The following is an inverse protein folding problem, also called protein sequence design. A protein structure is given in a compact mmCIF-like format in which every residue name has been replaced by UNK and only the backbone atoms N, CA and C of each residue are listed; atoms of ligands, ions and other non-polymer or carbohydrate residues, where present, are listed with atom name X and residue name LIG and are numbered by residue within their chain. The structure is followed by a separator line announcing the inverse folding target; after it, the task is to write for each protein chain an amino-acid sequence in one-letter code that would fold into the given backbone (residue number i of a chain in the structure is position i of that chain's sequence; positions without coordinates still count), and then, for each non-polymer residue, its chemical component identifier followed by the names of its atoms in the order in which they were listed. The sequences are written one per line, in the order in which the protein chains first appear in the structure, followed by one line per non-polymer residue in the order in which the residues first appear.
data_IF_766234912694
#
_entry.id   IF_766234912694
#
_cell.length_a   1.000
_cell.length_b   1.000
_cell.length_c   1.000
_cell.angle_alpha   90.00
_cell.angle_beta   90.00
_cell.angle_gamma   90.00
#
_symmetry.space_group_name_H-M   'P 1'
#
loop_
_entity.id
_entity.type
_entity.pdbx_description
1 polymer ?
#
# COMPACT_ATOMS: atom_id res chain seq x y z
N UNK A 1 -2.47 22.53 -26.61
CA UNK A 1 -3.29 21.64 -26.04
C UNK A 1 -4.33 23.14 -25.68
N UNK A 2 -5.81 22.82 -25.74
CA UNK A 2 -6.52 23.99 -25.49
C UNK A 2 -6.71 24.42 -23.42
N UNK A 3 -6.60 25.33 -23.21
CA UNK A 3 -6.18 25.84 -21.99
C UNK A 3 -7.29 25.02 -20.63
N UNK A 4 -8.04 24.65 -20.79
CA UNK A 4 -9.34 24.56 -20.40
C UNK A 4 -9.40 23.09 -20.19
N UNK A 5 -9.02 21.96 -20.83
CA UNK A 5 -8.53 20.62 -20.65
C UNK A 5 -7.96 19.82 -19.68
N UNK A 6 -7.51 20.87 -19.12
CA UNK A 6 -6.32 20.19 -17.67
C UNK A 6 -7.06 19.34 -16.38
N UNK A 7 -8.11 19.06 -16.72
CA UNK A 7 -8.24 17.79 -15.56
C UNK A 7 -10.34 17.50 -15.83
N UNK A 8 -10.30 16.21 -15.90
CA UNK A 8 -11.30 14.97 -15.82
C UNK A 8 -10.73 13.92 -15.14
N UNK A 9 -11.43 13.35 -15.57
CA UNK A 9 -12.15 11.64 -14.82
C UNK A 9 -11.64 10.53 -16.08
N UNK A 10 -10.63 9.71 -16.25
CA UNK A 10 -10.20 8.77 -17.54
C UNK A 10 -10.58 7.40 -16.70
N UNK A 11 -11.71 6.79 -17.36
CA UNK A 11 -11.56 5.33 -17.12
C UNK A 11 -10.87 4.75 -18.07
N UNK A 12 -10.07 3.47 -17.87
CA UNK A 12 -9.74 2.68 -18.63
C UNK A 12 -9.53 0.91 -18.06
N UNK A 13 -9.19 0.73 -19.38
CA UNK A 13 -8.48 -0.97 -18.66
C UNK A 13 -6.92 -0.77 -18.31
N UNK A 14 -6.85 -1.11 -16.82
CA UNK A 14 -5.43 -1.16 -15.65
C UNK A 14 -4.89 -2.71 -16.10
N UNK A 15 -3.79 -2.76 -17.08
CA UNK A 15 -2.40 -3.45 -17.20
C UNK A 15 -1.61 -3.35 -16.14
N UNK A 16 -1.49 -4.40 -14.77
CA UNK A 16 -0.29 -4.21 -14.01
C UNK A 16 0.73 -5.40 -13.98
N UNK A 17 1.85 -5.23 -14.62
CA UNK A 17 2.79 -6.26 -14.52
C UNK A 17 2.27 -7.25 -15.70
N UNK A 18 1.89 -7.32 -16.96
CA UNK A 18 1.38 -8.33 -18.00
C UNK A 18 -0.13 -8.69 -17.34
N UNK A 19 -0.72 -8.51 -16.07
CA UNK A 19 -1.83 -8.80 -15.51
C UNK A 19 -3.53 -7.48 -15.57
N UNK A 20 -4.41 -8.09 -16.72
CA UNK A 20 -5.34 -7.37 -16.37
C UNK A 20 -6.18 -7.20 -14.90
N UNK A 21 -6.51 -6.13 -14.71
CA UNK A 21 -6.97 -5.86 -13.22
C UNK A 21 -8.27 -5.40 -13.71
N UNK A 22 -8.61 -5.15 -14.97
CA UNK A 22 -9.62 -4.67 -15.03
C UNK A 22 -10.04 -2.99 -15.55
N UNK A 23 -11.14 -2.39 -15.17
CA UNK A 23 -11.64 -1.27 -15.77
C UNK A 23 -11.55 -0.55 -14.22
N UNK A 24 -10.47 0.31 -14.19
CA UNK A 24 -10.21 1.47 -13.02
C UNK A 24 -10.60 3.09 -13.61
N UNK A 25 -11.46 3.61 -12.31
CA UNK A 25 -10.92 5.03 -12.18
C UNK A 25 -10.08 6.14 -11.94
N UNK A 26 -9.16 6.59 -13.21
CA UNK A 26 -7.89 7.67 -12.63
C UNK A 26 -8.65 8.45 -12.33
N UNK A 27 -8.86 9.15 -11.24
CA UNK A 27 -9.90 10.52 -10.70
C UNK A 27 -8.56 11.49 -9.97
N UNK A 28 -7.82 10.51 -9.23
CA UNK A 28 -6.47 11.25 -8.58
C UNK A 28 -5.22 12.06 -8.86
N UNK A 29 -4.91 11.06 -9.80
CA UNK A 29 -3.54 10.51 -10.76
C UNK A 29 -3.81 11.19 -11.58
N UNK A 30 -4.33 11.80 -12.42
CA UNK A 30 -4.37 12.10 -14.02
C UNK A 30 -3.91 13.54 -14.12
N UNK A 31 -3.42 14.28 -12.81
CA UNK A 31 -2.39 15.45 -12.77
C UNK A 31 -1.16 15.55 -12.30
N UNK A 32 -0.94 14.08 -12.27
CA UNK A 32 0.84 13.93 -12.30
C UNK A 32 1.56 14.41 -13.78
N UNK A 33 2.72 14.93 -13.48
CA UNK A 33 3.22 14.87 -14.88
C UNK A 33 3.81 13.54 -15.85
N UNK A 34 3.51 12.47 -14.49
CA UNK A 34 4.31 11.42 -14.87
C UNK A 34 4.30 10.15 -16.61
N UNK A 35 2.79 10.67 -16.86
CA UNK A 35 1.81 10.14 -17.91
C UNK A 35 2.81 9.98 -19.09
N UNK A 36 2.75 9.49 -19.66
CA UNK A 36 3.59 8.65 -21.22
C UNK A 36 2.64 8.35 -22.14
N UNK A 37 2.73 8.47 -23.64
CA UNK A 37 1.55 8.21 -24.80
C UNK A 37 2.49 7.29 -25.01
N UNK A 38 2.36 6.52 -25.11
CA UNK A 38 2.83 5.08 -26.34
C UNK A 38 2.19 5.04 -27.44
N UNK A 39 2.86 5.23 -28.89
CA UNK A 39 2.67 5.15 -30.05
C UNK A 39 2.20 4.18 -30.25
N UNK A 40 1.57 4.32 -31.76
CA UNK A 40 0.74 2.97 -31.94
C UNK A 40 1.99 1.99 -32.65
N UNK A 41 2.96 2.35 -33.18
CA UNK A 41 4.03 2.07 -33.82
C UNK A 41 4.72 1.03 -32.75
N UNK A 42 5.16 1.46 -30.97
CA UNK A 42 5.70 0.51 -30.39
C UNK A 42 4.53 -0.10 -29.74
N UNK A 43 3.05 0.00 -29.82
CA UNK A 43 2.34 -0.31 -29.08
C UNK A 43 2.29 -2.21 -28.72
N UNK A 44 2.85 -2.78 -30.20
CA UNK A 44 2.98 -3.82 -29.91
C UNK A 44 4.09 -4.20 -28.68
N UNK A 45 5.19 -3.62 -29.08
CA UNK A 45 6.59 -4.18 -28.25
C UNK A 45 5.92 -4.19 -27.15
N UNK A 46 5.25 -2.64 -26.35
CA UNK A 46 5.20 -2.38 -25.03
C UNK A 46 4.14 -3.50 -24.67
N UNK A 47 3.32 -3.71 -25.48
CA UNK A 47 2.26 -5.02 -24.77
C UNK A 47 2.24 -6.02 -24.53
N UNK A 48 3.50 -6.62 -25.31
CA UNK A 48 4.19 -8.03 -25.23
C UNK A 48 4.98 -8.01 -24.12
N UNK A 49 4.00 -9.33 -23.30
CA UNK A 49 4.88 -9.50 -21.87
C UNK A 49 4.68 -10.85 -21.84
N UNK A 50 6.34 -11.24 -21.47
CA UNK A 50 6.86 -12.88 -21.55
C UNK A 50 6.27 -13.39 -20.16
N UNK A 51 6.36 -12.40 -19.20
CA UNK A 51 6.07 -13.13 -17.80
C UNK A 51 5.29 -12.26 -17.26
N UNK A 52 3.87 -12.85 -17.33
CA UNK A 52 3.57 -11.83 -16.61
C UNK A 52 2.78 -12.34 -14.99
N UNK A 53 2.74 -11.21 -14.00
CA UNK A 53 2.61 -11.37 -12.67
C UNK A 53 1.57 -12.75 -12.41
N UNK A 54 1.81 -13.54 -11.64
CA UNK A 54 1.39 -14.99 -10.98
C UNK A 54 0.63 -14.48 -10.03
N UNK A 55 0.16 -15.63 -9.49
CA UNK A 55 -1.26 -15.34 -8.21
C UNK A 55 -0.01 -15.43 -6.74
N UNK A 56 -0.65 -14.62 -6.16
CA UNK A 56 0.04 -13.86 -4.99
C UNK A 56 -0.33 -15.03 -3.23
N UNK A 57 0.76 -16.20 -2.97
CA UNK A 57 0.28 -16.96 -2.01
C UNK A 57 0.71 -16.48 -0.80
N UNK A 58 0.02 -15.98 -0.14
CA UNK A 58 0.30 -15.56 1.06
C UNK A 58 -0.08 -16.28 2.13
N UNK A 59 0.41 -16.37 3.61
CA UNK A 59 0.05 -17.21 4.73
C UNK A 59 -1.24 -17.11 5.24
N UNK A 60 -1.89 -17.59 6.04
CA UNK A 60 -3.24 -16.80 6.93
C UNK A 60 -3.11 -16.94 7.89
N UNK A 61 -1.77 -17.24 8.65
CA UNK A 61 -1.30 -17.12 9.95
C UNK A 61 0.35 -16.65 9.78
N UNK A 62 0.76 -16.09 11.11
CA UNK A 62 2.51 -15.56 11.57
C UNK A 62 2.71 -16.20 12.75
N UNK A 63 3.85 -15.92 13.07
CA UNK A 63 4.25 -16.62 14.54
C UNK A 63 3.98 -15.65 15.29
N UNK A 64 3.51 -15.73 16.37
CA UNK A 64 3.67 -14.73 17.39
C UNK A 64 5.08 -14.07 17.75
N UNK A 65 5.50 -13.29 18.32
CA UNK A 65 6.95 -12.68 18.32
C UNK A 65 7.29 -13.21 19.89
N UNK A 66 8.85 -13.32 20.11
CA UNK A 66 9.00 -14.67 21.16
C UNK A 66 8.40 -13.74 22.26
N UNK A 67 8.54 -12.03 22.41
CA UNK A 67 8.42 -11.08 23.65
C UNK A 67 6.64 -11.77 23.82
N UNK A 68 5.32 -11.49 23.22
CA UNK A 68 4.33 -11.43 23.20
C UNK A 68 3.63 -13.20 23.61
N UNK A 69 4.61 -14.29 22.88
CA UNK A 69 4.55 -15.58 23.53
C UNK A 69 4.74 -15.83 25.59
N UNK A 70 5.57 -14.97 25.74
CA UNK A 70 6.43 -15.11 26.92
C UNK A 70 5.08 -14.48 27.88
N UNK A 71 4.85 -13.17 27.43
CA UNK A 71 3.26 -12.84 28.07
C UNK A 71 2.18 -13.15 27.96
N UNK A 72 1.96 -13.98 26.92
CA UNK A 72 0.87 -15.44 26.87
C UNK A 72 1.04 -16.00 27.63
N UNK A 73 2.57 -17.16 28.09
CA UNK A 73 2.85 -17.98 29.06
C UNK A 73 2.45 -17.69 30.55
N UNK A 74 2.71 -16.39 31.05
CA UNK A 74 2.40 -15.22 32.29
C UNK A 74 0.85 -15.40 32.30
N UNK A 75 0.08 -14.58 31.41
CA UNK A 75 -1.08 -14.79 31.29
C UNK A 75 -2.04 -16.13 32.17
N UNK A 76 -1.43 -16.87 31.09
CA UNK A 76 -2.03 -18.58 31.05
C UNK A 76 -2.19 -18.71 32.55
N UNK A 77 -0.64 -18.86 32.77
CA UNK A 77 -0.18 -18.85 34.44
C UNK A 77 -0.66 -18.78 36.00
N UNK A 78 -1.34 -17.39 35.09
CA UNK A 78 -2.15 -16.21 36.24
C UNK A 78 -3.47 -16.88 36.17
N UNK A 79 -4.07 -17.46 35.13
CA UNK A 79 -4.99 -17.28 34.65
C UNK A 79 -5.86 -19.05 35.08
N UNK A 80 -4.95 -20.11 35.79
CA UNK A 80 -5.18 -21.32 35.72
C UNK A 80 -5.23 -22.06 34.28
N UNK A 81 -4.93 -21.38 33.03
CA UNK A 81 -5.28 -22.68 31.44
C UNK A 81 -3.90 -22.57 30.76
N UNK A 82 -4.39 -24.22 30.92
CA UNK A 82 -2.99 -24.76 29.88
C UNK A 82 -2.57 -23.84 28.64
N UNK A 83 -1.21 -23.53 28.49
CA UNK A 83 -0.78 -22.87 27.17
C UNK A 83 -0.75 -24.16 26.29
N UNK A 84 -1.40 -23.95 24.96
CA UNK A 84 -1.30 -24.11 23.90
C UNK A 84 -0.93 -23.94 22.61
N UNK A 85 0.04 -24.42 21.99
CA UNK A 85 0.75 -24.51 20.32
C UNK A 85 0.32 -23.24 19.46
N UNK A 86 -0.94 -23.98 19.83
CA UNK A 86 -2.47 -22.61 18.49
C UNK A 86 -1.90 -21.31 19.34
N UNK A 87 -1.70 -21.12 20.16
CA UNK A 87 -1.78 -19.70 21.21
C UNK A 87 -0.18 -19.20 20.46
N UNK A 88 0.69 -19.58 20.07
CA UNK A 88 1.78 -19.02 18.97
C UNK A 88 1.82 -18.03 17.68
N UNK A 89 0.39 -18.59 17.58
CA UNK A 89 0.38 -17.93 16.23
C UNK A 89 -1.16 -17.13 16.04
N UNK A 90 -1.18 -15.94 14.93
CA UNK A 90 -2.69 -15.12 14.95
C UNK A 90 -2.69 -15.47 13.78
N UNK A 91 -3.87 -14.93 13.23
CA UNK A 91 -4.27 -14.93 11.45
C UNK A 91 -3.83 -13.57 11.49
N UNK A 92 -3.17 -13.99 10.01
CA UNK A 92 -2.83 -12.85 9.34
C UNK A 92 -3.82 -12.03 8.59
N UNK A 93 -3.75 -10.70 8.79
CA UNK A 93 -4.93 -9.73 8.35
C UNK A 93 -4.21 -8.99 7.02
N UNK A 94 -4.65 -8.83 6.20
CA UNK A 94 -3.69 -7.93 4.90
C UNK A 94 -4.39 -6.97 5.17
N UNK A 95 -3.39 -5.52 5.13
CA UNK A 95 -3.57 -4.55 4.95
C UNK A 95 -2.87 -3.72 3.48
N UNK A 96 -3.57 -3.90 2.44
CA UNK A 96 -3.59 -3.99 1.03
C UNK A 96 -3.74 -1.83 1.37
N UNK A 97 -2.80 -1.26 0.63
CA UNK A 97 -2.88 0.59 0.29
C UNK A 97 -4.34 0.61 -0.63
N UNK A 98 -5.14 1.53 -0.17
CA UNK A 98 -6.36 2.11 -1.39
C UNK A 98 -6.26 1.92 -2.78
N UNK A 99 -4.90 2.07 -2.97
CA UNK A 99 -4.72 1.90 -4.46
C UNK A 99 -4.23 0.93 -5.11
N UNK A 100 -3.75 0.20 -4.56
CA UNK A 100 -3.60 -1.41 -4.49
C UNK A 100 -5.24 -2.28 -4.61
N UNK A 101 -6.48 -2.00 -3.99
CA UNK A 101 -7.15 -2.95 -3.43
C UNK A 101 -7.85 -3.89 -4.69
N UNK A 102 -7.65 -3.44 -6.01
CA UNK A 102 -7.70 -3.93 -6.83
C UNK A 102 -6.93 -5.37 -7.25
N UNK A 103 -5.70 -5.38 -6.54
CA UNK A 103 -4.81 -6.56 -6.63
C UNK A 103 -5.56 -7.93 -5.79
N UNK A 104 -6.06 -7.36 -4.92
CA UNK A 104 -7.12 -8.52 -3.72
C UNK A 104 -7.76 -9.76 -3.77
N UNK A 105 -8.40 -10.21 -5.02
CA UNK A 105 -8.62 -11.20 -6.27
C UNK A 105 -7.06 -11.91 -6.75
N UNK A 106 -6.56 -11.19 -6.85
CA UNK A 106 -5.23 -12.34 -6.94
C UNK A 106 -4.26 -12.79 -5.85
N UNK A 107 -4.85 -12.17 -4.51
CA UNK A 107 -4.42 -12.66 -3.35
C UNK A 107 -4.75 -13.63 -2.38
N UNK A 108 -4.06 -15.15 -2.49
CA UNK A 108 -4.67 -16.20 -1.99
C UNK A 108 -4.38 -16.27 -0.74
N UNK A 109 -4.75 -16.40 0.69
CA UNK A 109 -4.36 -16.80 1.61
C UNK A 109 -4.58 -18.45 2.31
N UNK A 110 -3.26 -19.13 2.15
CA UNK A 110 -3.12 -20.80 2.54
C UNK A 110 -2.61 -20.80 3.96
N UNK A 111 -2.66 -22.12 4.18
CA UNK A 111 -1.76 -22.83 5.04
C UNK A 111 -0.15 -23.03 4.54
N UNK A 112 0.78 -22.08 5.17
CA UNK A 112 2.57 -22.23 5.01
C UNK A 112 2.35 -24.22 4.88
N UNK A 113 3.28 -24.20 3.84
CA UNK A 113 3.99 -25.46 4.11
C UNK A 113 4.67 -25.90 5.02
N UNK A 114 5.41 -24.88 5.53
CA UNK A 114 7.00 -24.94 6.89
C UNK A 114 6.52 -24.12 7.44
N UNK A 115 6.01 -24.53 8.64
CA UNK A 115 5.61 -23.90 9.90
C UNK A 115 6.74 -23.06 10.75
N UNK A 116 7.27 -21.90 10.18
CA UNK A 116 8.86 -21.16 10.47
C UNK A 116 9.03 -20.55 11.86
N UNK A 117 9.85 -19.61 12.57
CA UNK A 117 9.65 -18.84 13.67
C UNK A 117 9.60 -17.50 12.87
N UNK A 118 9.91 -17.58 11.14
CA UNK A 118 9.58 -16.13 11.03
C UNK A 118 8.71 -16.30 9.65
N UNK A 119 7.75 -15.58 9.67
CA UNK A 119 6.97 -15.57 8.19
C UNK A 119 7.48 -15.10 6.91
N UNK A 120 8.81 -14.94 6.98
CA UNK A 120 9.78 -14.99 5.97
C UNK A 120 10.21 -16.03 5.48
N UNK A 121 9.36 -17.16 6.41
CA UNK A 121 10.69 -18.32 6.15
C UNK A 121 9.55 -19.24 5.56
N UNK A 122 8.53 -18.85 5.50
CA UNK A 122 6.80 -19.57 5.22
C UNK A 122 6.46 -19.21 3.87
N UNK A 123 7.08 -17.53 3.05
CA UNK A 123 6.60 -17.24 2.78
C UNK A 123 7.49 -17.72 1.15
N UNK A 124 7.34 -17.93 -0.11
CA UNK A 124 8.16 -17.95 -1.53
C UNK A 124 8.78 -16.58 -1.71
N UNK A 125 10.05 -16.54 -1.56
CA UNK A 125 10.46 -15.04 -1.53
C UNK A 125 10.07 -14.43 -3.15
N UNK A 126 10.17 -15.67 -4.41
CA UNK A 126 10.05 -14.87 -5.24
C UNK A 126 8.59 -14.70 -5.66
N UNK A 127 7.69 -14.74 -5.09
CA UNK A 127 6.28 -14.38 -4.88
C UNK A 127 6.23 -12.98 -4.82
N UNK A 128 7.12 -12.35 -3.74
CA UNK A 128 7.36 -11.21 -3.10
C UNK A 128 8.11 -10.42 -4.44
N UNK A 129 9.08 -11.12 -5.05
CA UNK A 129 10.34 -10.49 -5.91
C UNK A 129 8.93 -10.13 -7.12
N UNK A 130 8.45 -10.94 -7.61
CA UNK A 130 7.34 -11.36 -8.94
C UNK A 130 6.76 -9.99 -8.78
N UNK A 131 5.91 -9.28 -7.19
CA UNK A 131 5.25 -8.20 -7.10
C UNK A 131 6.10 -6.89 -7.23
N UNK A 132 7.13 -6.88 -6.53
CA UNK A 132 7.96 -6.00 -6.82
C UNK A 132 8.81 -5.69 -8.05
N UNK A 133 8.95 -6.68 -8.87
CA UNK A 133 9.56 -6.69 -10.15
C UNK A 133 11.15 -6.95 -10.34
N UNK A 134 11.56 -7.22 -9.51
CA UNK A 134 13.16 -8.06 -9.14
C UNK A 134 13.41 -6.75 -8.73
N UNK A 135 13.10 -5.74 -8.66
CA UNK A 135 13.53 -4.45 -7.86
C UNK A 135 13.19 -4.58 -6.46
N UNK A 136 14.38 -3.63 -5.54
CA UNK A 136 14.44 -3.49 -4.17
C UNK A 136 13.17 -2.50 -4.22
N UNK A 137 12.16 -2.48 -3.16
CA UNK A 137 11.58 -1.38 -2.91
C UNK A 137 12.38 -0.11 -2.62
N UNK A 138 12.27 0.62 -3.42
CA UNK A 138 12.58 2.08 -3.55
C UNK A 138 11.57 2.80 -2.36
N UNK A 139 11.66 3.90 -1.38
CA UNK A 139 11.08 4.17 -0.77
C UNK A 139 10.17 5.20 -1.14
N UNK A 140 8.96 5.22 -1.99
CA UNK A 140 7.75 6.05 -2.16
C UNK A 140 7.50 6.20 -0.65
N UNK A 141 8.29 7.82 -0.65
CA UNK A 141 7.50 8.76 0.32
C UNK A 141 6.54 9.02 0.05
N UNK A 142 5.74 8.11 1.02
CA UNK A 142 3.78 8.26 1.13
C UNK A 142 3.34 10.15 0.49
N UNK A 143 3.91 10.87 -0.01
CA UNK A 143 3.89 12.24 0.18
C UNK A 143 1.96 12.52 0.64
N UNK A 144 2.57 13.72 1.71
CA UNK A 144 1.14 13.83 2.42
C UNK A 144 0.51 14.65 1.23
N UNK A 145 0.08 14.15 0.71
CA UNK A 145 -0.28 14.66 -0.89
C UNK A 145 -2.56 14.28 0.00
N UNK A 146 -2.12 15.04 1.19
CA UNK A 146 -4.35 15.23 1.18
C UNK A 146 -4.52 16.15 0.01
N UNK A 147 -5.86 16.55 -0.56
CA UNK A 147 -5.94 16.92 -1.33
C UNK A 147 -5.20 19.25 -0.89
N UNK A 148 -4.54 19.27 -1.91
CA UNK A 148 -3.88 20.64 -1.02
C UNK A 148 -4.52 21.67 -0.58
N UNK A 149 -4.27 21.64 0.72
CA UNK A 149 -4.94 22.63 1.75
C UNK A 149 -3.98 23.85 1.86
N UNK A 150 -4.74 24.86 1.43
CA UNK A 150 -4.02 25.90 1.97
C UNK A 150 -4.27 26.46 3.85
N UNK A 151 -2.99 26.48 4.24
CA UNK A 151 -2.85 26.92 5.89
C UNK A 151 -2.11 27.94 5.69
N UNK A 152 -2.79 29.23 6.17
CA UNK A 152 -1.70 30.33 6.37
C UNK A 152 -1.53 30.31 7.87
N UNK A 153 -0.21 30.94 7.60
CA UNK A 153 0.72 30.44 8.31
C UNK A 153 0.20 31.81 9.91
N UNK A 154 -0.29 32.76 9.46
CA UNK A 154 -0.78 34.14 10.35
C UNK A 154 -1.95 33.72 10.17
N UNK A 155 -2.86 33.90 11.46
CA UNK A 155 -4.24 34.35 11.60
C UNK A 155 -4.40 35.48 11.64
N UNK A 156 -5.57 36.40 11.37
CA UNK A 156 -5.16 37.57 11.80
C UNK A 156 -6.00 37.75 12.98
N UNK A 157 -5.69 37.09 14.15
CA UNK A 157 -5.52 37.45 15.69
C UNK A 157 -4.65 37.32 16.11
N UNK A 158 -3.55 37.09 16.08
CA UNK A 158 -2.38 36.59 16.84
C UNK A 158 -1.18 38.08 16.24
N UNK A 159 -1.62 39.25 16.27
CA UNK A 159 -0.69 40.37 16.60
C UNK A 159 -0.91 41.81 15.70
N UNK A 160 -2.02 42.71 16.54
CA UNK A 160 -1.57 43.90 16.34
C UNK A 160 -2.27 44.86 17.35
N UNK A 161 -1.52 44.60 18.32
CA UNK A 161 -1.59 45.66 19.69
C UNK A 161 -1.31 46.97 18.68
N UNK A 162 -2.60 47.79 18.49
CA UNK A 162 -2.58 49.16 18.47
C UNK A 162 -1.97 49.71 19.63
N UNK A 163 -0.88 50.70 19.61
CA UNK A 163 -0.29 51.45 20.72
C UNK A 163 -1.30 53.06 20.56
N UNK A 164 -2.26 53.04 21.32
CA UNK A 164 -2.65 54.34 20.91
C UNK A 164 -1.79 55.30 21.26
N UNK A 165 -1.49 56.23 19.83
CA UNK A 165 -0.66 57.41 20.50
C UNK A 165 -1.43 58.63 20.98
N UNK A 166 -1.23 59.23 22.43
CA UNK A 166 -2.11 60.44 22.48
C UNK A 166 -1.77 61.38 21.57
N UNK A 167 -2.59 62.05 20.94
CA UNK A 167 -3.07 63.55 20.87
C UNK A 167 -3.05 64.64 21.54
N UNK A 168 -1.51 65.10 20.99
CA UNK A 168 -1.10 66.85 21.54
C UNK A 168 -2.00 67.63 20.69
#
# INVERSE_FOLDING_TARGET
MDRWLFGGKVWGEWTYRGRNLGVYEFANDLNRSDWRLIHKHEEKEFTDCKEPMGDITLPNSFPIPPLQNLMTKKACEKADIPFREEMKRAPLKLCIDPEFDMLTPFIKQAEPEKKGTSIYEEVDPKVFLDLYGEELPVKVEAWNVGPASFTPRFSPTDDVKVNQQLSS
#
